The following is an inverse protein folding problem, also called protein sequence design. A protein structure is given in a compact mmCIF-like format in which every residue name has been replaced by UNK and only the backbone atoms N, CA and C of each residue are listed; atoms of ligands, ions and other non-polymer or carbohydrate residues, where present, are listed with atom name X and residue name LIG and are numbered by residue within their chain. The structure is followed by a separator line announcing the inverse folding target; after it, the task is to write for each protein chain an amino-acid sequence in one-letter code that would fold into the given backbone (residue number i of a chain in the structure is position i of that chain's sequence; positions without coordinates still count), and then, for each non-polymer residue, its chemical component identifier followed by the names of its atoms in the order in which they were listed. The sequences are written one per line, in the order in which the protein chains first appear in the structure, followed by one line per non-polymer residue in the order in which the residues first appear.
data_IF_559489273688
#
_entry.id   IF_559489273688
#
_cell.length_a   1.000
_cell.length_b   1.000
_cell.length_c   1.000
_cell.angle_alpha   90.00
_cell.angle_beta   90.00
_cell.angle_gamma   90.00
#
_symmetry.space_group_name_H-M   'P 1'
#
loop_
_entity.id
_entity.type
_entity.pdbx_description
1 polymer ?
#
# COMPACT_ATOMS: atom_id res chain seq x y z
N UNK A 1 -19.55 -56.86 -30.43
CA UNK A 1 -19.01 -55.81 -29.43
C UNK A 1 -17.37 -55.45 -30.11
N UNK A 2 -16.75 -56.76 -29.86
CA UNK A 2 -15.50 -56.76 -29.56
C UNK A 2 -14.47 -56.01 -30.98
N UNK A 3 -14.80 -55.93 -32.32
CA UNK A 3 -14.91 -55.25 -33.48
C UNK A 3 -14.83 -54.13 -33.41
N UNK A 4 -15.58 -52.91 -32.64
CA UNK A 4 -15.92 -51.88 -32.68
C UNK A 4 -14.78 -51.11 -31.75
N UNK A 5 -14.46 -51.90 -30.33
CA UNK A 5 -13.24 -51.61 -29.59
C UNK A 5 -11.85 -50.94 -30.07
N UNK A 6 -12.19 -51.99 -31.42
CA UNK A 6 -10.72 -52.02 -31.80
C UNK A 6 -10.07 -50.78 -32.63
N UNK A 7 -11.24 -50.41 -33.21
CA UNK A 7 -11.72 -49.38 -34.25
C UNK A 7 -11.60 -48.37 -33.42
N UNK A 8 -12.57 -48.55 -31.97
CA UNK A 8 -11.60 -46.99 -31.11
C UNK A 8 -10.52 -46.91 -30.70
N UNK A 9 -10.19 -48.13 -30.50
CA UNK A 9 -8.59 -47.62 -30.07
C UNK A 9 -7.57 -47.37 -31.04
N UNK A 10 -7.43 -47.36 -32.55
CA UNK A 10 -6.74 -47.45 -33.78
C UNK A 10 -7.27 -45.75 -33.76
N UNK A 11 -8.15 -45.42 -34.21
CA UNK A 11 -8.99 -43.86 -33.63
C UNK A 11 -8.34 -42.78 -32.77
N UNK A 12 -7.85 -43.43 -31.38
CA UNK A 12 -7.53 -43.17 -30.27
C UNK A 12 -5.95 -42.99 -30.73
N UNK A 13 -5.08 -43.77 -31.21
CA UNK A 13 -3.91 -43.88 -31.11
C UNK A 13 -3.42 -43.12 -32.77
N UNK A 14 -3.91 -43.14 -33.58
CA UNK A 14 -3.55 -41.90 -34.74
C UNK A 14 -4.11 -40.56 -34.11
N UNK A 15 -4.74 -40.48 -33.03
CA UNK A 15 -4.77 -39.18 -32.52
C UNK A 15 -3.40 -38.53 -31.83
N UNK A 16 -3.27 -39.37 -30.97
CA UNK A 16 -2.70 -39.40 -29.93
C UNK A 16 -0.93 -39.35 -30.89
N UNK A 17 -0.57 -40.02 -31.93
CA UNK A 17 0.52 -40.13 -32.68
C UNK A 17 0.24 -38.33 -33.59
N UNK A 18 -0.86 -38.06 -33.75
CA UNK A 18 -1.20 -36.76 -34.56
C UNK A 18 -0.36 -35.61 -33.29
N UNK A 19 -0.81 -35.43 -31.77
CA UNK A 19 -0.51 -34.59 -31.40
C UNK A 19 1.15 -34.83 -30.67
N UNK A 20 1.56 -35.96 -30.43
CA UNK A 20 2.97 -36.23 -30.29
C UNK A 20 3.69 -35.64 -31.16
N UNK A 21 3.53 -35.84 -32.60
CA UNK A 21 4.09 -35.47 -33.86
C UNK A 21 3.90 -33.94 -33.91
N UNK A 22 2.86 -33.06 -33.52
CA UNK A 22 2.64 -31.93 -33.41
C UNK A 22 3.25 -31.05 -32.43
N UNK A 23 3.46 -31.86 -31.17
CA UNK A 23 4.05 -31.59 -30.32
C UNK A 23 6.23 -31.54 -30.17
N UNK A 24 6.36 -32.77 -30.82
CA UNK A 24 7.98 -32.66 -31.43
C UNK A 24 8.43 -31.09 -32.34
N UNK A 25 7.27 -31.33 -33.59
CA UNK A 25 7.49 -30.08 -34.31
C UNK A 25 7.79 -29.17 -33.97
N UNK A 26 6.76 -28.86 -32.88
CA UNK A 26 6.95 -27.31 -31.32
C UNK A 26 8.50 -27.02 -31.00
N UNK A 27 8.50 -28.24 -30.23
CA UNK A 27 10.05 -28.70 -29.46
C UNK A 27 10.74 -28.43 -30.23
N UNK A 28 11.01 -28.52 -31.91
CA UNK A 28 11.67 -28.39 -32.76
C UNK A 28 12.55 -27.09 -33.27
N UNK A 29 11.42 -26.47 -33.30
CA UNK A 29 11.10 -25.04 -33.61
C UNK A 29 11.81 -23.73 -32.17
N UNK A 30 11.19 -24.54 -30.99
CA UNK A 30 11.82 -23.73 -30.26
C UNK A 30 13.71 -24.03 -29.93
N UNK A 31 13.88 -25.23 -29.86
CA UNK A 31 15.51 -25.91 -29.44
C UNK A 31 16.19 -24.98 -30.42
N UNK A 32 15.72 -24.83 -31.83
CA UNK A 32 16.44 -23.97 -33.30
C UNK A 32 16.11 -22.81 -32.60
N UNK A 33 15.76 -22.08 -31.74
CA UNK A 33 15.08 -20.93 -31.71
C UNK A 33 16.49 -20.29 -30.53
N UNK A 34 16.37 -21.13 -29.17
CA UNK A 34 17.46 -21.36 -28.34
C UNK A 34 18.94 -21.26 -28.28
N UNK A 35 18.75 -22.21 -29.09
CA UNK A 35 20.37 -23.11 -29.50
C UNK A 35 21.01 -22.63 -30.87
N UNK A 36 20.58 -21.75 -31.40
CA UNK A 36 20.53 -21.82 -32.88
C UNK A 36 20.50 -22.79 -33.73
N UNK A 37 20.73 -22.82 -35.18
CA UNK A 37 20.97 -23.85 -36.06
C UNK A 37 21.79 -24.63 -36.30
N UNK A 38 22.98 -23.92 -36.03
CA UNK A 38 24.38 -25.16 -35.85
C UNK A 38 24.61 -25.95 -34.91
N UNK A 39 23.94 -25.74 -33.67
CA UNK A 39 23.90 -26.26 -32.24
C UNK A 39 22.94 -27.39 -32.56
N UNK A 40 22.33 -26.99 -32.94
CA UNK A 40 21.35 -28.35 -33.42
C UNK A 40 20.99 -29.13 -34.27
N UNK A 41 21.84 -28.88 -35.28
CA UNK A 41 22.21 -29.72 -36.27
C UNK A 41 23.35 -31.07 -35.90
N UNK A 42 23.74 -30.43 -35.27
CA UNK A 42 24.84 -31.37 -34.41
C UNK A 42 24.61 -31.74 -33.63
N UNK A 43 23.62 -31.38 -32.60
CA UNK A 43 22.85 -31.93 -31.82
C UNK A 43 22.50 -33.12 -31.69
N UNK A 44 21.02 -32.84 -32.92
CA UNK A 44 20.74 -34.11 -33.65
C UNK A 44 21.82 -35.27 -34.12
N UNK A 45 22.62 -34.74 -34.64
CA UNK A 45 23.70 -35.65 -35.61
C UNK A 45 24.34 -36.66 -34.13
N UNK A 46 24.49 -36.07 -33.08
CA UNK A 46 25.02 -36.59 -31.73
C UNK A 46 24.11 -37.32 -31.83
N UNK A 47 22.90 -37.00 -31.47
CA UNK A 47 21.38 -37.83 -31.05
C UNK A 47 21.66 -39.43 -31.22
N UNK A 48 21.81 -39.46 -32.98
CA UNK A 48 21.69 -40.53 -33.92
C UNK A 48 22.89 -41.00 -33.58
N UNK A 49 24.28 -40.96 -33.19
CA UNK A 49 25.78 -41.11 -33.22
C UNK A 49 25.89 -42.07 -32.14
N UNK A 50 25.14 -41.57 -30.83
CA UNK A 50 25.18 -42.32 -29.58
C UNK A 50 23.80 -42.32 -29.15
N UNK A 51 23.21 -42.91 -29.59
CA UNK A 51 21.83 -43.33 -28.88
C UNK A 51 21.70 -43.49 -26.79
N UNK A 52 22.80 -44.41 -26.93
CA UNK A 52 22.91 -44.69 -25.55
C UNK A 52 23.74 -43.60 -24.45
N UNK A 53 24.50 -42.80 -24.90
CA UNK A 53 24.88 -41.83 -24.16
C UNK A 53 23.89 -40.65 -23.71
N UNK A 54 23.12 -39.96 -25.12
CA UNK A 54 21.97 -39.14 -24.89
C UNK A 54 21.23 -39.99 -23.96
N UNK A 55 20.55 -41.41 -24.14
CA UNK A 55 19.38 -41.56 -22.93
C UNK A 55 20.18 -41.49 -21.53
N UNK A 56 21.27 -41.96 -21.45
CA UNK A 56 22.30 -41.44 -19.87
C UNK A 56 21.97 -40.38 -19.88
N UNK A 57 21.94 -39.08 -20.63
CA UNK A 57 22.18 -37.67 -20.25
C UNK A 57 20.80 -37.43 -19.27
N UNK A 58 20.32 -37.46 -20.44
CA UNK A 58 18.67 -37.26 -20.50
C UNK A 58 18.14 -38.10 -18.93
N UNK A 59 18.38 -39.08 -18.81
CA UNK A 59 17.93 -40.01 -17.40
C UNK A 59 18.28 -39.08 -16.18
N UNK A 60 19.99 -39.21 -16.15
CA UNK A 60 20.37 -38.45 -15.44
C UNK A 60 20.28 -36.38 -15.39
N UNK A 61 19.83 -36.33 -15.92
CA UNK A 61 18.96 -34.92 -15.85
C UNK A 61 17.88 -34.68 -15.55
N UNK A 62 17.02 -35.40 -16.04
CA UNK A 62 15.35 -35.75 -15.20
C UNK A 62 15.78 -35.83 -13.73
N UNK A 63 16.12 -37.24 -13.11
CA UNK A 63 16.88 -37.56 -12.07
C UNK A 63 17.07 -36.25 -11.03
N UNK A 64 18.18 -35.62 -11.70
CA UNK A 64 18.53 -34.48 -11.20
C UNK A 64 17.48 -33.14 -11.48
N UNK A 65 16.63 -32.82 -11.53
CA UNK A 65 15.64 -32.32 -11.80
C UNK A 65 14.44 -32.21 -10.63
N UNK A 66 14.68 -32.78 -10.23
CA UNK A 66 13.61 -33.40 -8.66
C UNK A 66 14.36 -32.58 -7.45
N UNK A 67 15.40 -32.99 -7.42
CA UNK A 67 15.84 -32.41 -6.20
C UNK A 67 16.75 -31.33 -6.28
N UNK A 68 16.87 -30.44 -7.97
CA UNK A 68 16.99 -29.32 -7.74
C UNK A 68 15.65 -28.33 -8.17
N UNK A 69 14.60 -28.49 -8.28
CA UNK A 69 13.35 -27.89 -8.11
C UNK A 69 12.96 -27.72 -6.60
N UNK A 70 13.00 -28.86 -5.90
CA UNK A 70 12.45 -29.06 -4.29
C UNK A 70 13.41 -28.24 -3.90
N UNK A 71 14.76 -27.97 -3.92
CA UNK A 71 15.65 -26.83 -3.62
C UNK A 71 15.34 -25.43 -4.36
N UNK A 72 14.94 -25.21 -5.10
CA UNK A 72 14.42 -24.23 -5.81
C UNK A 72 12.86 -23.40 -4.80
N UNK A 73 12.18 -24.78 -4.78
CA UNK A 73 10.68 -24.39 -3.92
C UNK A 73 10.92 -24.12 -2.96
N UNK A 74 11.87 -24.60 -2.27
CA UNK A 74 12.36 -24.10 -0.21
C UNK A 74 13.18 -22.88 -0.13
N UNK A 75 14.11 -22.85 -1.49
CA UNK A 75 14.42 -21.25 -1.68
C UNK A 75 13.26 -19.99 -1.30
N UNK A 76 12.58 -20.46 -2.83
CA UNK A 76 11.77 -18.92 -2.76
C UNK A 76 10.90 -19.36 -1.55
N UNK A 77 10.26 -20.40 -0.88
CA UNK A 77 9.43 -20.41 0.07
C UNK A 77 10.21 -19.30 1.17
N UNK A 78 11.56 -19.88 1.75
CA UNK A 78 11.96 -19.31 2.52
C UNK A 78 12.28 -17.95 2.39
N UNK A 79 12.55 -16.94 1.10
CA UNK A 79 12.58 -16.03 0.55
C UNK A 79 11.59 -15.26 1.06
N UNK A 80 10.41 -15.59 0.30
CA UNK A 80 9.22 -15.31 0.50
C UNK A 80 8.24 -14.76 2.26
N UNK A 81 8.83 -15.74 3.25
CA UNK A 81 8.89 -15.78 4.49
C UNK A 81 9.83 -14.60 5.14
N UNK A 82 10.80 -14.70 4.57
CA UNK A 82 11.96 -14.07 5.28
C UNK A 82 11.32 -12.75 5.14
N UNK A 83 11.32 -12.08 3.62
CA UNK A 83 11.06 -10.82 2.81
C UNK A 83 9.01 -10.43 3.92
N UNK A 84 8.79 -11.23 4.32
CA UNK A 84 7.05 -11.08 5.48
C UNK A 84 7.60 -10.79 6.60
N UNK A 85 8.28 -11.24 7.06
CA UNK A 85 8.91 -11.27 8.19
C UNK A 85 9.64 -9.62 8.57
N UNK A 86 10.26 -9.11 7.41
CA UNK A 86 11.50 -8.09 7.61
C UNK A 86 10.22 -7.17 7.48
N UNK A 87 9.60 -7.10 6.82
CA UNK A 87 8.27 -5.98 6.20
C UNK A 87 7.27 -5.90 7.61
N UNK A 88 7.28 -6.88 8.63
CA UNK A 88 6.62 -7.09 9.29
C UNK A 88 7.14 -6.69 10.58
N UNK A 89 8.62 -6.72 11.08
CA UNK A 89 9.39 -6.25 12.08
C UNK A 89 9.40 -4.73 11.82
N UNK A 90 9.69 -4.56 10.65
CA UNK A 90 9.74 -2.56 9.74
C UNK A 90 8.46 -2.00 10.04
N UNK A 91 7.21 -2.22 9.52
CA UNK A 91 6.06 -2.08 9.95
C UNK A 91 5.72 -2.02 11.28
N UNK A 92 6.17 -2.55 12.01
CA UNK A 92 5.66 -2.04 13.55
C UNK A 92 6.85 -1.04 14.16
N UNK A 93 7.99 -1.53 14.20
CA UNK A 93 8.91 -0.35 14.41
C UNK A 93 8.40 1.12 13.81
N UNK A 94 8.10 1.36 12.99
CA UNK A 94 7.59 2.19 11.84
C UNK A 94 6.02 2.79 12.74
N UNK A 95 4.95 1.58 13.04
CA UNK A 95 4.00 1.96 13.96
C UNK A 95 3.95 2.46 15.18
N UNK A 96 5.08 1.88 15.84
CA UNK A 96 5.25 2.04 17.16
C UNK A 96 5.56 3.41 17.08
N UNK A 97 6.97 3.73 16.53
CA UNK A 97 7.57 5.11 16.24
C UNK A 97 6.51 6.20 15.92
N UNK A 98 5.45 5.87 14.74
CA UNK A 98 4.84 7.15 14.48
C UNK A 98 3.57 7.07 15.65
N UNK A 99 3.30 6.24 16.63
CA UNK A 99 2.60 6.49 17.09
C UNK A 99 3.00 6.91 18.72
N UNK A 100 4.34 6.93 19.27
CA UNK A 100 4.73 8.08 19.90
C UNK A 100 5.27 9.51 19.78
N UNK A 101 5.41 9.45 17.98
CA UNK A 101 5.84 10.65 17.17
C UNK A 101 4.04 11.83 17.46
N UNK A 102 2.83 11.08 17.07
CA UNK A 102 1.59 11.59 17.10
C UNK A 102 1.20 11.73 18.81
N UNK A 103 2.37 10.99 19.80
CA UNK A 103 1.45 11.09 21.36
C UNK A 103 2.54 12.11 21.58
N UNK A 104 3.57 12.76 21.10
CA UNK A 104 4.72 13.79 21.93
C UNK A 104 3.88 15.00 21.06
N UNK A 105 3.70 15.01 19.79
CA UNK A 105 3.18 16.36 18.95
C UNK A 105 1.62 16.61 19.54
N UNK A 106 0.39 15.91 19.87
CA UNK A 106 -0.28 16.24 20.29
C UNK A 106 -0.14 16.43 21.81
N UNK A 107 0.67 15.99 22.53
CA UNK A 107 0.67 17.22 23.84
C UNK A 107 0.96 18.57 23.88
N UNK A 108 2.27 18.53 22.96
CA UNK A 108 2.78 19.98 22.73
C UNK A 108 0.89 20.96 22.14
N UNK A 109 0.88 20.25 21.18
CA UNK A 109 -0.52 20.89 20.62
C UNK A 109 -1.61 21.63 21.98
N UNK A 110 -1.80 20.58 23.15
CA UNK A 110 -2.32 20.72 23.80
C UNK A 110 -2.17 22.02 24.54
N UNK A 111 -0.40 21.47 24.82
CA UNK A 111 -0.35 22.68 25.79
C UNK A 111 0.09 24.14 25.18
N UNK A 112 0.29 23.98 24.00
CA UNK A 112 0.11 25.43 23.27
C UNK A 112 -1.13 26.15 22.96
N UNK A 113 -2.23 25.21 22.72
CA UNK A 113 -3.58 25.40 22.85
C UNK A 113 -4.15 26.02 23.93
N UNK A 114 -3.62 25.77 25.08
CA UNK A 114 -4.21 25.72 26.33
C UNK A 114 -3.49 27.28 26.55
N UNK A 115 -2.31 27.91 26.39
CA UNK A 115 -1.73 28.82 26.49
C UNK A 115 -2.30 30.22 25.77
N UNK A 116 -2.70 29.38 24.43
CA UNK A 116 -3.29 30.25 23.51
C UNK A 116 -4.41 30.62 23.86
N UNK A 117 -5.36 29.56 24.11
CA UNK A 117 -6.49 29.91 24.66
C UNK A 117 -7.24 30.53 26.41
N UNK A 118 -5.69 30.34 27.00
CA UNK A 118 -5.65 31.94 28.81
C UNK A 118 -5.72 32.67 28.11
N UNK A 119 -4.78 33.13 26.66
CA UNK A 119 -4.60 34.74 26.32
C UNK A 119 -5.91 34.99 25.49
N UNK A 120 -6.31 34.23 25.20
CA UNK A 120 -7.63 34.56 24.42
C UNK A 120 -9.00 34.92 25.58
N UNK A 121 -8.99 34.30 26.50
CA UNK A 121 -9.94 34.76 27.10
C UNK A 121 -9.37 35.81 28.07
N UNK A 122 -8.32 36.35 28.28
CA UNK A 122 -7.51 37.18 29.20
C UNK A 122 -7.96 38.57 28.67
N UNK A 123 -7.93 38.29 26.80
CA UNK A 123 -8.01 39.48 26.07
C UNK A 123 -9.79 39.85 25.77
N UNK A 124 -10.51 39.01 26.11
CA UNK A 124 -12.01 39.21 25.55
C UNK A 124 -12.10 39.83 26.72
N UNK A 125 -11.81 39.51 28.52
CA UNK A 125 -12.38 40.03 29.55
C UNK A 125 -11.79 41.65 29.62
N UNK A 126 -10.25 42.00 28.70
CA UNK A 126 -10.25 42.89 28.62
C UNK A 126 -10.86 44.10 28.25
N UNK A 127 -11.09 43.19 26.70
CA UNK A 127 -12.00 44.37 25.53
C UNK A 127 -13.40 44.64 26.35
N UNK A 128 -13.94 43.22 26.93
CA UNK A 128 -15.05 43.64 27.67
C UNK A 128 -15.48 44.45 29.05
N UNK A 129 -14.59 44.95 29.39
CA UNK A 129 -14.33 46.03 30.39
C UNK A 129 -13.59 47.14 30.22
N UNK A 130 -12.93 47.08 28.87
CA UNK A 130 -12.58 48.64 28.57
C UNK A 130 -14.39 48.94 27.74
N UNK A 131 -15.18 48.01 27.30
CA UNK A 131 -16.12 48.65 26.12
C UNK A 131 -17.54 48.91 27.19
N UNK A 132 -17.60 48.38 28.71
CA UNK A 132 -17.65 49.16 30.10
C UNK A 132 -17.68 50.36 30.75
N UNK A 133 -16.11 50.47 30.32
CA UNK A 133 -15.99 51.55 31.18
C UNK A 133 -16.31 53.07 30.19
N UNK A 134 -16.07 52.59 28.98
CA UNK A 134 -16.40 53.71 27.64
C UNK A 134 -17.80 54.01 27.67
N UNK A 135 -18.92 53.19 27.86
CA UNK A 135 -20.25 52.82 27.29
C UNK A 135 -20.68 53.45 29.37
N UNK A 136 -20.23 53.44 30.32
CA UNK A 136 -19.99 54.58 31.84
C UNK A 136 -20.07 55.32 31.95
N UNK A 137 -18.52 56.11 30.98
CA UNK A 137 -18.19 57.46 31.03
C UNK A 137 -19.21 57.84 30.01
N UNK A 138 -19.76 57.48 28.67
CA UNK A 138 -20.45 58.27 28.01
C UNK A 138 -22.00 58.44 28.42
N UNK A 139 -22.35 57.94 29.39
CA UNK A 139 -22.87 58.06 30.24
C UNK A 139 -23.42 59.12 31.57
N UNK A 140 -21.92 58.90 31.86
CA UNK A 140 -21.43 60.05 32.75
C UNK A 140 -21.64 61.33 32.41
N UNK A 141 -20.87 61.76 30.92
CA UNK A 141 -20.87 63.36 30.04
C UNK A 141 -22.38 63.13 30.17
N UNK A 142 -23.32 62.71 29.46
CA UNK A 142 -24.68 62.73 29.23
C UNK A 142 -25.52 63.40 30.68
N UNK A 143 -25.20 62.56 31.97
CA UNK A 143 -25.91 62.89 32.85
C UNK A 143 -25.48 64.67 33.32
N UNK A 144 -24.06 64.80 33.66
CA UNK A 144 -23.66 65.77 33.36
C UNK A 144 -24.30 67.13 32.82
N UNK A 145 -24.42 66.91 31.68
CA UNK A 145 -24.74 67.79 30.61
C UNK A 145 -26.82 68.12 31.18
N UNK A 146 -27.68 67.22 31.64
CA UNK A 146 -28.61 67.54 32.61
C UNK A 146 -28.79 67.98 33.56
N UNK A 147 -27.70 68.09 34.01
CA UNK A 147 -28.10 68.77 35.84
C UNK A 147 -26.96 70.15 35.63
N UNK A 148 -26.93 70.94 34.41
CA UNK A 148 -26.91 72.27 34.39
C UNK A 148 -27.78 73.06 34.05
N UNK A 149 -29.45 73.20 34.67
CA UNK A 149 -30.41 73.56 34.56
C UNK A 149 -30.75 74.31 36.04
N UNK A 150 -30.27 74.81 36.79
CA UNK A 150 -31.27 75.41 38.30
C UNK A 150 -31.57 76.88 37.91
N UNK A 151 -33.18 76.81 38.33
CA UNK A 151 -33.43 77.85 38.44
C UNK A 151 -34.76 78.53 37.27
N UNK A 152 -36.29 78.03 37.32
CA UNK A 152 -36.95 79.22 37.82
C UNK A 152 -38.87 78.61 37.96
N UNK A 153 -38.43 78.38 38.93
CA UNK A 153 -40.57 78.44 38.68
C UNK A 153 -40.38 78.95 40.56
N UNK A 154 -40.59 79.86 41.02
CA UNK A 154 -41.21 80.23 41.56
C UNK A 154 -42.33 81.87 40.64
N UNK A 155 -43.63 81.75 40.94
CA UNK A 155 -44.24 82.79 40.63
C UNK A 155 -45.36 82.19 39.26
N UNK A 156 -46.27 81.81 39.31
CA UNK A 156 -47.72 81.98 39.19
C UNK A 156 -48.79 81.27 39.91
N UNK A 157 -49.25 82.47 40.71
CA UNK A 157 -50.55 83.60 40.71
C UNK A 157 -51.43 82.44 40.00
N UNK A 158 -53.01 82.57 40.00
CA UNK A 158 -54.12 82.02 39.68
C UNK A 158 -54.74 80.92 40.02
N UNK A 159 -55.71 80.50 40.69
CA UNK A 159 -56.95 81.12 41.33
C UNK A 159 -57.24 80.64 42.55
#
# INVERSE_FOLDING_TARGET
MTWFLIQLRKMSMEEINYQLHSLGKSFDVILQNIFGQKYYSDLKYFAVSHPFILTGVISVSLFSAIPFLFFLGFTIITLFIALLCFLCIEGSIIAIGGLVFVGIVSFITIVVGAIISAFAVAFWILQSIKIAFNKASKIESNGLSEKSSPASSIEEIAD
#
